data_IF_894339497869
#
_entry.id   IF_894339497869
#
_cell.length_a   1.000
_cell.length_b   1.000
_cell.length_c   1.000
_cell.angle_alpha   90.00
_cell.angle_beta   90.00
_cell.angle_gamma   90.00
#
_symmetry.space_group_name_H-M   'P 1'
#
loop_
_entity.id
_entity.type
_entity.pdbx_description
1 polymer ?
#
# COMPACT_ATOMS: atom_id res chain seq x y z
N UNK A 1 1.87 12.94 -21.20
CA UNK A 1 0.66 13.49 -19.76
C UNK A 1 -0.88 11.96 -20.45
N UNK A 2 -1.39 12.57 -21.26
CA UNK A 2 -2.71 11.49 -21.76
C UNK A 2 -2.16 10.11 -21.71
N UNK A 3 -1.26 9.61 -21.49
CA UNK A 3 -0.95 7.90 -21.72
C UNK A 3 -0.32 7.58 -20.48
N UNK A 4 0.11 8.27 -19.43
CA UNK A 4 0.52 8.22 -17.94
C UNK A 4 -0.79 8.39 -16.93
N UNK A 5 -1.79 8.99 -17.23
CA UNK A 5 -3.63 8.94 -16.54
C UNK A 5 -3.98 7.64 -16.98
N UNK A 6 -4.17 6.96 -18.70
CA UNK A 6 -4.45 6.16 -18.63
C UNK A 6 -3.78 4.84 -18.51
N UNK A 7 -2.68 4.56 -18.21
CA UNK A 7 -1.98 3.77 -17.80
C UNK A 7 -2.54 3.40 -16.18
N UNK A 8 -2.24 4.26 -15.88
CA UNK A 8 -2.84 4.56 -14.27
C UNK A 8 -3.91 3.81 -13.64
N UNK A 9 -5.02 4.29 -14.92
CA UNK A 9 -6.62 4.11 -14.33
C UNK A 9 -6.61 2.46 -14.82
N UNK A 10 -6.01 2.48 -15.94
CA UNK A 10 -5.82 0.56 -16.17
C UNK A 10 -4.91 0.10 -14.88
N UNK A 11 -4.00 0.13 -14.19
CA UNK A 11 -3.48 -0.48 -13.45
C UNK A 11 -4.13 -0.70 -12.52
N UNK A 12 -5.04 1.01 -11.83
CA UNK A 12 -6.52 0.79 -10.88
C UNK A 12 -6.97 0.07 -10.74
N UNK A 13 -7.60 -0.48 -12.18
CA UNK A 13 -8.44 -1.50 -12.03
C UNK A 13 -8.66 -2.59 -12.19
N UNK A 14 -7.28 -3.47 -12.52
CA UNK A 14 -6.50 -4.43 -12.02
C UNK A 14 -6.10 -4.86 -10.88
N UNK A 15 -5.46 -3.87 -10.14
CA UNK A 15 -5.59 -3.68 -8.62
C UNK A 15 -7.38 -3.55 -7.77
N UNK A 16 -8.17 -3.09 -7.97
CA UNK A 16 -9.09 -3.17 -7.79
C UNK A 16 -10.29 -4.77 -7.73
N UNK A 17 -9.67 -5.44 -8.83
CA UNK A 17 -10.12 -6.48 -9.70
C UNK A 17 -9.41 -7.69 -8.29
N UNK A 18 -8.17 -7.28 -7.67
CA UNK A 18 -7.11 -8.46 -7.21
C UNK A 18 -7.94 -8.00 -5.94
N UNK A 19 -7.89 -6.74 -5.63
CA UNK A 19 -8.56 -6.51 -4.05
C UNK A 19 -10.22 -7.13 -4.08
N UNK A 20 -11.04 -7.59 -4.88
CA UNK A 20 -12.85 -7.75 -5.09
C UNK A 20 -12.73 -9.56 -4.78
N UNK A 21 -11.08 -10.19 -5.38
CA UNK A 21 -11.04 -11.17 -5.28
C UNK A 21 -10.66 -11.99 -4.06
N UNK A 22 -10.00 -10.84 -3.27
CA UNK A 22 -9.81 -11.09 -2.21
C UNK A 22 -10.33 -10.85 -1.17
N UNK A 23 -11.42 -10.09 -0.82
CA UNK A 23 -12.41 -9.84 -0.39
C UNK A 23 -13.35 -11.02 -0.55
N UNK A 24 -14.11 -11.84 -1.25
CA UNK A 24 -14.55 -12.81 -1.51
C UNK A 24 -13.99 -13.88 -0.40
N UNK A 25 -12.47 -14.05 -0.82
CA UNK A 25 -12.20 -15.19 0.30
C UNK A 25 -11.75 -14.90 1.37
N UNK A 26 -11.81 -13.62 1.60
CA UNK A 26 -11.64 -13.57 3.12
C UNK A 26 -12.78 -12.96 4.10
N UNK A 27 -13.30 -12.02 4.05
CA UNK A 27 -14.16 -11.61 4.38
C UNK A 27 -15.36 -12.39 4.97
N UNK A 28 -15.68 -13.42 4.28
CA UNK A 28 -16.50 -14.68 5.43
C UNK A 28 -15.92 -15.06 6.74
N UNK A 29 -14.47 -14.96 7.04
CA UNK A 29 -13.35 -15.13 7.77
C UNK A 29 -13.38 -14.32 8.67
N UNK A 30 -12.94 -12.76 8.27
CA UNK A 30 -12.46 -12.00 8.84
C UNK A 30 -13.26 -11.31 9.15
N UNK A 31 -12.77 -10.56 10.88
CA UNK A 31 -14.12 -9.45 10.80
C UNK A 31 -12.99 -7.66 10.80
N UNK A 32 -13.99 -7.72 9.57
CA UNK A 32 -12.83 -6.82 8.87
C UNK A 32 -14.29 -5.30 8.84
N UNK A 33 -13.81 -3.84 8.70
CA UNK A 33 -14.74 -2.79 8.81
C UNK A 33 -14.91 -2.15 7.78
N UNK A 34 -13.85 -2.19 6.52
CA UNK A 34 -13.75 -1.72 4.97
C UNK A 34 -13.72 -3.35 4.61
N UNK A 35 -13.43 -2.95 2.89
CA UNK A 35 -13.50 -4.35 1.65
C UNK A 35 -12.08 -3.27 1.31
N UNK A 36 -11.36 -4.39 1.64
CA UNK A 36 -10.29 -4.46 0.67
C UNK A 36 -10.10 -3.05 -0.83
N UNK A 37 -11.33 -4.14 -1.28
CA UNK A 37 -11.95 -2.76 -2.68
C UNK A 37 -11.74 -1.12 -2.36
N UNK A 38 -12.73 -1.28 -1.42
CA UNK A 38 -12.93 0.55 -0.91
C UNK A 38 -11.82 1.03 -0.25
N UNK A 39 -11.03 0.60 0.31
CA UNK A 39 -9.38 0.93 1.03
C UNK A 39 -8.54 0.93 -0.52
N UNK A 40 -8.15 0.73 -0.97
CA UNK A 40 -7.50 0.37 -2.34
C UNK A 40 -7.67 1.51 -3.36
N UNK A 41 -8.97 1.43 -3.40
CA UNK A 41 -10.09 2.67 -4.62
C UNK A 41 -9.32 4.06 -3.66
N UNK A 42 -9.67 4.47 -2.08
CA UNK A 42 -9.44 5.24 -1.68
C UNK A 42 -8.18 5.37 -1.64
N UNK A 43 -7.27 5.00 -1.54
CA UNK A 43 -6.14 4.98 -1.51
C UNK A 43 -5.05 5.79 -2.61
N UNK A 44 -5.97 4.83 -3.95
CA UNK A 44 -5.56 5.39 -5.27
C UNK A 44 -6.24 6.61 -5.74
N UNK A 45 -7.05 6.82 -5.52
CA UNK A 45 -7.87 8.24 -5.45
C UNK A 45 -7.18 9.14 -4.83
N UNK A 46 -6.74 8.91 -3.37
CA UNK A 46 -5.90 10.05 -2.58
C UNK A 46 -4.63 10.04 -3.49
N UNK A 47 -4.03 9.24 -4.10
CA UNK A 47 -2.86 9.41 -4.70
C UNK A 47 -3.08 10.45 -5.88
N UNK A 48 -3.69 10.68 -6.59
CA UNK A 48 -3.91 11.10 -7.50
C UNK A 48 -4.15 12.65 -7.08
N UNK A 49 -4.35 12.75 -5.99
CA UNK A 49 -4.57 14.76 -5.11
C UNK A 49 -3.36 14.81 -5.37
N UNK A 50 -2.64 15.81 -5.80
CA UNK A 50 -1.34 16.78 -5.47
C UNK A 50 -1.21 17.32 -4.08
N UNK A 51 -1.84 17.70 -3.19
CA UNK A 51 -1.71 18.32 -1.87
C UNK A 51 -1.61 17.18 -0.96
N UNK A 52 -2.44 15.85 -1.54
CA UNK A 52 -2.16 14.40 -0.56
C UNK A 52 -1.41 14.09 -0.62
N UNK A 53 -0.27 14.24 -1.88
CA UNK A 53 1.26 13.53 -2.31
C UNK A 53 2.18 14.36 -1.77
N UNK A 54 2.36 15.75 -1.97
CA UNK A 54 3.29 16.46 -1.11
C UNK A 54 3.30 16.60 -0.11
N UNK A 55 1.88 16.38 1.10
CA UNK A 55 2.31 15.92 2.22
C UNK A 55 2.47 15.09 2.69
N UNK A 56 2.17 13.93 2.09
CA UNK A 56 2.63 12.54 2.50
C UNK A 56 3.53 11.63 1.99
N UNK A 57 3.94 11.67 0.80
CA UNK A 57 4.99 10.99 -0.50
C UNK A 57 5.68 12.20 -0.53
N UNK A 58 5.72 13.25 -0.91
CA UNK A 58 6.71 14.42 -0.90
C UNK A 58 6.57 14.42 -2.62
N UNK A 59 6.01 15.57 -3.34
CA UNK A 59 6.50 15.76 -5.06
C UNK A 59 7.38 16.36 -5.51
N UNK A 60 9.02 15.32 -5.79
CA UNK A 60 10.18 16.47 -6.33
C UNK A 60 10.72 17.25 -5.37
N UNK A 61 12.59 17.57 -5.88
CA UNK A 61 13.65 17.99 -5.18
C UNK A 61 13.28 19.01 -5.63
N UNK A 62 13.18 20.31 -4.50
CA UNK A 62 13.93 21.58 -4.71
C UNK A 62 14.91 22.14 -3.70
N UNK A 63 15.84 22.44 -4.40
CA UNK A 63 17.02 22.00 -3.29
C UNK A 63 17.71 20.99 -2.62
N UNK A 64 17.62 19.99 -3.33
CA UNK A 64 18.60 18.48 -2.81
C UNK A 64 18.09 18.09 -1.84
N UNK A 65 17.36 18.60 -0.95
CA UNK A 65 16.69 18.07 0.32
C UNK A 65 15.22 17.85 0.20
N UNK A 66 14.76 16.63 0.17
CA UNK A 66 13.17 16.03 0.40
C UNK A 66 13.50 15.64 2.14
N UNK A 67 13.15 15.89 2.91
CA UNK A 67 13.14 15.36 4.39
C UNK A 67 12.24 14.31 4.46
N UNK A 68 11.11 14.01 3.92
CA UNK A 68 10.49 13.29 4.54
C UNK A 68 10.16 12.35 2.92
N UNK A 69 10.80 11.86 1.63
CA UNK A 69 10.42 11.00 0.91
C UNK A 69 10.16 9.73 1.30
N UNK A 70 9.07 9.21 1.58
CA UNK A 70 8.47 7.82 1.80
C UNK A 70 7.64 7.19 0.61
N UNK A 71 7.94 5.88 -0.09
CA UNK A 71 7.11 5.67 -0.69
C UNK A 71 5.54 5.32 -0.38
N UNK A 72 4.69 5.77 -1.44
CA UNK A 72 3.49 5.99 -0.84
C UNK A 72 2.85 4.21 -0.77
N UNK A 73 3.95 3.11 -1.34
CA UNK A 73 3.86 1.92 -1.54
C UNK A 73 3.94 1.42 0.00
N UNK A 74 4.90 1.64 1.15
CA UNK A 74 5.08 1.43 2.04
C UNK A 74 3.74 2.14 2.91
N UNK A 75 3.51 3.54 2.92
CA UNK A 75 2.23 4.09 3.68
C UNK A 75 0.84 3.28 3.44
N UNK A 76 0.85 2.93 1.80
CA UNK A 76 -0.61 2.27 1.61
C UNK A 76 -0.70 0.58 2.30
N UNK A 77 0.89 0.38 2.22
CA UNK A 77 0.61 -1.52 2.90
C UNK A 77 0.53 -1.59 4.30
N UNK A 78 0.98 -0.15 5.05
CA UNK A 78 0.42 0.13 6.62
C UNK A 78 -0.90 0.15 6.26
N UNK A 79 -1.52 0.94 5.67
CA UNK A 79 -3.29 0.99 5.70
C UNK A 79 -3.60 0.37 5.70
N UNK A 80 -3.27 -0.67 4.46
CA UNK A 80 -4.20 -2.14 4.13
C UNK A 80 -4.24 -2.60 5.20
N UNK A 81 -2.71 -2.82 6.08
CA UNK A 81 -2.76 -3.82 7.09
C UNK A 81 -3.80 -3.68 8.37
N UNK A 82 -3.58 -1.98 8.94
CA UNK A 82 -4.26 -1.85 10.09
C UNK A 82 -6.01 -1.83 9.57
N UNK A 83 -6.65 -1.23 8.21
CA UNK A 83 -7.48 -1.47 8.36
C UNK A 83 -8.10 -2.49 8.02
N UNK A 84 -7.52 -3.69 7.33
CA UNK A 84 -7.90 -4.99 6.64
C UNK A 84 -7.45 -6.09 7.69
N UNK A 85 -7.55 -6.15 8.87
CA UNK A 85 -7.86 -7.52 9.79
C UNK A 85 -6.18 -7.86 10.14
N UNK A 86 -5.14 -6.74 9.87
CA UNK A 86 -3.49 -7.30 10.40
C UNK A 86 -3.51 -8.28 10.06
N UNK A 87 -2.61 -9.23 11.41
CA UNK A 87 -1.94 -10.10 11.18
C UNK A 87 -2.95 -11.37 10.80
N UNK A 88 -4.48 -11.34 10.83
CA UNK A 88 -5.39 -12.05 10.56
C UNK A 88 -5.34 -12.29 9.53
N UNK A 89 -5.03 -11.53 8.34
CA UNK A 89 -5.22 -11.60 7.36
C UNK A 89 -4.39 -11.56 6.47
N UNK A 90 -3.26 -10.83 7.20
CA UNK A 90 -1.80 -10.63 6.37
C UNK A 90 -0.83 -11.23 6.77
N UNK A 91 0.37 -11.59 5.72
CA UNK A 91 1.42 -12.28 6.07
C UNK A 91 2.17 -11.21 5.60
N UNK A 92 3.57 -10.16 6.60
CA UNK A 92 3.86 -8.93 5.81
C UNK A 92 5.62 -9.62 4.96
N UNK A 93 5.83 -9.18 3.74
CA UNK A 93 6.40 -9.47 2.68
C UNK A 93 7.70 -8.36 2.48
N UNK A 94 8.61 -8.53 3.00
CA UNK A 94 10.07 -8.07 2.25
C UNK A 94 10.03 -8.01 1.61
N UNK A 95 11.36 -7.23 0.76
CA UNK A 95 12.33 -6.82 -0.30
C UNK A 95 13.58 -7.42 0.83
N UNK A 96 14.25 -8.69 0.58
CA UNK A 96 15.53 -9.20 1.59
C UNK A 96 16.12 -8.49 2.55
N UNK A 97 16.76 -9.56 3.49
CA UNK A 97 17.09 -9.16 4.97
C UNK A 97 18.74 -8.81 4.79
N UNK A 98 19.17 -7.91 5.58
CA UNK A 98 20.60 -7.54 5.95
C UNK A 98 21.04 -5.83 5.45
N UNK A 99 19.48 -5.06 5.24
CA UNK A 99 19.95 -3.93 5.05
C UNK A 99 19.41 -2.57 5.51
N UNK A 100 18.79 -2.29 6.36
CA UNK A 100 17.54 -1.65 7.01
C UNK A 100 16.72 -1.74 8.37
N UNK A 101 17.36 -0.34 8.88
CA UNK A 101 16.59 0.64 9.43
C UNK A 101 15.28 1.15 8.92
N UNK A 102 14.78 1.47 7.18
CA UNK A 102 14.21 2.26 7.26
C UNK A 102 13.23 1.75 5.10
N UNK A 103 13.43 -0.11 5.33
CA UNK A 103 12.36 -0.37 4.58
C UNK A 103 11.31 -0.28 4.38
N UNK A 104 10.93 -0.25 2.87
CA UNK A 104 9.56 -0.04 2.83
C UNK A 104 9.04 -1.50 2.44
N UNK A 105 8.25 -2.15 3.16
CA UNK A 105 7.05 -3.02 3.11
C UNK A 105 6.52 -2.54 1.31
N UNK A 106 7.05 -3.48 0.50
CA UNK A 106 6.20 -3.54 -0.70
C UNK A 106 4.55 -4.16 -0.91
N UNK A 107 4.65 -5.39 -0.47
CA UNK A 107 3.87 -6.21 -0.51
C UNK A 107 3.42 -7.35 0.77
N UNK A 108 2.42 -7.40 0.97
CA UNK A 108 1.68 -8.64 1.66
C UNK A 108 0.98 -9.55 1.47
N UNK A 109 1.62 -10.86 2.13
CA UNK A 109 0.87 -12.03 1.51
C UNK A 109 -0.76 -12.31 2.38
N UNK A 110 -1.91 -12.66 1.12
CA UNK A 110 -2.73 -12.68 2.21
C UNK A 110 -2.89 -14.09 2.85
N UNK A 111 -3.03 -14.74 3.81
CA UNK A 111 -3.19 -15.35 4.60
C UNK A 111 -3.70 -16.70 4.11
N UNK A 112 -5.00 -16.69 3.79
CA UNK A 112 -6.08 -17.79 2.97
C UNK A 112 -5.44 -17.73 1.79
N UNK A 113 -4.70 -17.48 0.93
CA UNK A 113 -4.45 -17.32 -0.60
C UNK A 113 -3.49 -17.45 -1.06
N UNK A 114 -2.51 -17.04 -0.36
CA UNK A 114 -0.74 -16.99 -0.14
C UNK A 114 -0.68 -15.95 -1.59
N UNK A 115 -1.94 -15.18 -1.75
CA UNK A 115 -1.63 -13.88 -3.05
C UNK A 115 -1.17 -12.96 -2.51
N UNK A 116 0.00 -12.39 -3.36
CA UNK A 116 1.04 -11.21 -2.90
C UNK A 116 0.10 -10.02 -3.33
N UNK A 117 -0.39 -8.88 -2.49
CA UNK A 117 -1.01 -7.52 -2.41
C UNK A 117 -0.30 -6.19 -2.38
N UNK A 118 -0.10 -5.26 -3.11
CA UNK A 118 0.13 -4.07 -3.27
C UNK A 118 -0.39 -3.22 -4.19
N UNK A 119 -0.91 -2.13 -3.26
CA UNK A 119 -1.77 -0.86 -4.02
C UNK A 119 -0.84 -0.06 -4.92
N UNK A 120 0.29 -0.48 -5.26
CA UNK A 120 1.31 0.20 -6.17
C UNK A 120 1.95 -0.89 -7.31
N UNK A 121 1.72 -2.43 -7.19
CA UNK A 121 2.22 -3.05 -7.85
C UNK A 121 2.34 -3.41 -9.06
N UNK A 122 1.01 -3.24 -10.15
CA UNK A 122 1.06 -2.73 -11.39
C UNK A 122 1.00 -1.35 -12.13
N UNK A 123 1.15 -0.70 -11.15
CA UNK A 123 1.86 0.79 -11.75
C UNK A 123 2.99 0.63 -12.03
N UNK A 124 4.16 -0.24 -11.85
CA UNK A 124 5.12 0.00 -11.95
C UNK A 124 5.89 -1.29 -13.08
N UNK A 125 5.14 -1.80 -13.48
CA UNK A 125 5.72 -2.95 -14.20
C UNK A 125 5.65 -2.89 -15.81
N UNK A 126 6.78 -3.20 -15.83
CA UNK A 126 8.03 -3.91 -15.73
C UNK A 126 9.17 -3.17 -14.15
N UNK A 127 9.25 -3.48 -13.23
CA UNK A 127 9.97 -2.96 -12.43
C UNK A 127 11.37 -4.45 -12.67
N UNK A 128 11.78 -4.31 -12.97
CA UNK A 128 13.26 -4.89 -13.14
C UNK A 128 13.98 -4.47 -12.28
N UNK A 129 13.22 -4.55 -10.91
CA UNK A 129 14.43 -4.73 -9.96
C UNK A 129 14.50 -5.94 -9.61
N UNK A 130 16.32 -6.65 -9.05
CA UNK A 130 16.23 -7.97 -8.66
C UNK A 130 15.38 -8.50 -7.62
N UNK A 131 13.82 -8.34 -7.60
CA UNK A 131 13.10 -8.86 -6.41
C UNK A 131 13.03 -10.66 -6.94
N UNK A 132 14.36 -11.09 -6.18
CA UNK A 132 13.42 -12.19 -5.53
C UNK A 132 12.78 -12.15 -4.46
N UNK A 133 11.32 -12.99 -4.49
CA UNK A 133 10.62 -12.42 -3.74
C UNK A 133 11.44 -13.18 -2.66
N UNK A 134 11.39 -11.78 -1.44
CA UNK A 134 12.26 -11.92 -0.22
C UNK A 134 11.32 -12.61 1.09
N UNK A 135 12.46 -12.69 1.94
CA UNK A 135 12.20 -13.38 2.83
C UNK A 135 11.49 -12.50 3.97
N UNK A 136 10.59 -13.60 4.45
CA UNK A 136 9.62 -12.70 6.24
C UNK A 136 10.44 -11.35 6.52
N UNK A 137 9.90 -10.11 6.92
CA UNK A 137 10.72 -9.44 8.01
C UNK A 137 10.32 -10.08 9.22
N UNK A 138 11.23 -9.95 10.25
CA UNK A 138 11.00 -10.64 11.13
C UNK A 138 10.91 -9.18 12.40
N UNK A 139 10.40 -8.12 11.53
CA UNK A 139 9.73 -7.15 12.78
C UNK A 139 8.28 -7.59 12.09
N UNK A 140 7.39 -6.98 13.13
CA UNK A 140 6.02 -6.42 13.30
C UNK A 140 5.31 -5.22 12.49
N UNK A 141 4.39 -5.14 11.62
CA UNK A 141 4.01 -4.17 10.83
C UNK A 141 4.16 -2.61 11.99
N UNK A 142 3.38 -3.08 13.23
CA UNK A 142 3.49 -1.66 14.40
C UNK A 142 4.78 -1.07 14.47
N UNK A 143 6.17 -2.37 14.57
CA UNK A 143 7.24 -1.42 15.01
C UNK A 143 7.61 -0.58 13.86
N UNK A 144 7.21 -0.64 12.72
CA UNK A 144 7.51 0.42 11.65
C UNK A 144 7.62 1.52 11.59
N UNK A 145 8.61 2.13 11.55
CA UNK A 145 9.09 3.71 11.91
C UNK A 145 9.05 4.69 11.03
N UNK A 146 7.36 4.59 10.02
CA UNK A 146 6.82 5.85 9.24
C UNK A 146 6.82 6.72 9.79
N UNK A 147 7.04 8.09 9.45
CA UNK A 147 6.42 9.46 9.81
C UNK A 147 5.42 9.55 9.22
N UNK A 148 4.21 10.17 10.30
CA UNK A 148 3.19 10.99 9.76
C UNK A 148 2.01 9.42 9.33
N UNK A 149 2.11 7.96 9.70
CA UNK A 149 1.68 7.10 9.33
C UNK A 149 0.70 7.32 10.10
N UNK A 150 -0.13 7.66 11.23
CA UNK A 150 -1.32 8.19 12.32
C UNK A 150 -1.99 8.95 11.13
N UNK A 151 -1.37 9.74 11.24
CA UNK A 151 -2.38 11.38 10.41
C UNK A 151 -2.49 10.42 8.81
N UNK A 152 -1.54 9.60 8.05
CA UNK A 152 -2.21 9.24 6.60
C UNK A 152 -3.61 8.38 6.80
N UNK A 153 -3.58 6.88 8.05
CA UNK A 153 -4.64 6.59 8.41
C UNK A 153 -5.70 6.90 8.47
N UNK A 154 -5.28 7.97 9.24
CA UNK A 154 -6.74 8.78 9.77
C UNK A 154 -7.38 9.72 8.58
N UNK A 155 -6.71 10.20 7.65
CA UNK A 155 -7.21 10.58 6.61
C UNK A 155 -8.05 9.73 5.48
N UNK A 156 -7.47 8.47 5.71
CA UNK A 156 -7.60 7.22 4.44
C UNK A 156 -8.65 6.87 5.02
N UNK A 157 -9.62 6.81 6.68
CA UNK A 157 -10.79 6.40 6.85
C UNK A 157 -11.75 7.76 7.20
N UNK A 158 -11.20 9.10 7.30
CA UNK A 158 -12.35 10.00 6.99
C UNK A 158 -12.90 9.89 5.77
N UNK A 159 -11.83 9.67 4.44
CA UNK A 159 -12.55 9.27 2.97
C UNK A 159 -13.27 8.47 2.93
N UNK A 160 -13.29 7.19 3.86
CA UNK A 160 -14.10 5.83 3.31
C UNK A 160 -15.35 6.56 3.94
N UNK A 161 -15.35 7.24 5.37
CA UNK A 161 -16.63 7.19 6.31
C UNK A 161 -17.29 8.38 5.48
N UNK A 162 -17.28 8.94 4.19
CA UNK A 162 -17.24 10.22 3.64
C UNK A 162 -18.37 9.87 2.45
N UNK A 163 -18.42 8.03 1.97
CA UNK A 163 -18.84 7.28 1.24
C UNK A 163 -20.68 6.75 1.86
#
# INVERSE_FOLDING_TARGET
MKDYAKQYDVATQKLLAQAAQIDAAVMPYADVQYSLYDITYTLRKMYKNPAFRRKFVGDLPFNGFVPWTKGFCALASICVYELYGGDTVWKPSAIKIGAWEYAPVVYMHNRFTDTPFDTTGDQFAPLRVPYELGEPINKHMNDMKTPNKTEFVERIIAELERR
#
